data_IF_813340722105
#
_entry.id   IF_813340722105
#
_cell.length_a   1.000
_cell.length_b   1.000
_cell.length_c   1.000
_cell.angle_alpha   90.00
_cell.angle_beta   90.00
_cell.angle_gamma   90.00
#
_symmetry.space_group_name_H-M   'P 1'
#
loop_
_entity.id
_entity.type
_entity.pdbx_description
1 polymer ?
#
# COMPACT_ATOMS: atom_id res chain seq x y z
N UNK A 1 -13.49 -34.82 -16.48
CA UNK A 1 -13.75 -33.26 -15.76
C UNK A 1 -12.87 -32.62 -16.39
N UNK A 2 -12.97 -31.49 -17.06
CA UNK A 2 -11.67 -30.50 -17.69
C UNK A 2 -11.61 -29.70 -16.31
N UNK A 3 -10.65 -29.11 -16.10
CA UNK A 3 -10.19 -28.17 -15.21
C UNK A 3 -10.33 -27.23 -15.71
N UNK A 4 -11.50 -26.26 -15.77
CA UNK A 4 -10.97 -24.88 -16.62
C UNK A 4 -10.17 -24.18 -15.88
N UNK A 5 -9.24 -23.80 -16.38
CA UNK A 5 -8.13 -22.74 -16.14
C UNK A 5 -8.47 -21.36 -15.64
N UNK A 6 -9.09 -21.09 -14.72
CA UNK A 6 -9.30 -19.57 -14.87
C UNK A 6 -8.33 -18.73 -14.84
N UNK A 7 -7.91 -17.90 -15.77
CA UNK A 7 -6.92 -16.55 -15.49
C UNK A 7 -7.39 -15.32 -14.84
N UNK A 8 -6.83 -14.88 -13.80
CA UNK A 8 -7.36 -14.00 -12.91
C UNK A 8 -6.78 -12.60 -13.69
N UNK A 9 -5.72 -12.61 -14.53
CA UNK A 9 -4.70 -11.67 -15.21
C UNK A 9 -4.57 -12.27 -16.40
N UNK A 10 -5.05 -11.22 -17.58
CA UNK A 10 -4.08 -11.71 -19.05
C UNK A 10 -4.09 -10.15 -19.60
N UNK A 11 -2.56 -10.20 -19.99
CA UNK A 11 -1.76 -9.31 -21.18
C UNK A 11 -1.57 -8.33 -20.12
N UNK A 12 -1.54 -8.05 -18.93
CA UNK A 12 -1.57 -6.55 -18.53
C UNK A 12 -0.08 -5.99 -18.77
N UNK A 13 -0.15 -5.12 -19.20
CA UNK A 13 1.25 -4.60 -19.15
C UNK A 13 1.26 -3.53 -18.56
N UNK A 14 1.72 -2.65 -17.80
CA UNK A 14 2.19 -1.00 -17.31
C UNK A 14 3.45 -1.06 -16.58
N UNK A 15 4.16 0.21 -16.67
CA UNK A 15 5.17 0.61 -15.37
C UNK A 15 4.44 2.00 -14.59
N UNK A 16 4.92 1.61 -13.35
CA UNK A 16 4.96 2.57 -12.43
C UNK A 16 6.18 3.60 -12.17
N UNK A 17 6.30 4.90 -12.36
CA UNK A 17 7.67 5.33 -12.21
C UNK A 17 7.26 5.95 -10.85
N UNK A 18 9.05 6.25 -10.36
CA UNK A 18 9.20 6.37 -9.19
C UNK A 18 8.53 7.86 -9.05
N UNK A 19 8.10 7.84 -7.51
CA UNK A 19 7.21 9.40 -7.34
C UNK A 19 6.22 9.43 -7.85
N UNK A 20 5.26 7.96 -8.38
CA UNK A 20 4.19 8.33 -9.37
C UNK A 20 3.29 7.63 -8.23
N UNK A 21 1.85 8.31 -8.29
CA UNK A 21 0.77 7.87 -7.40
C UNK A 21 -0.24 7.78 -7.96
N UNK A 22 -0.51 6.39 -7.94
CA UNK A 22 -1.10 5.49 -9.12
C UNK A 22 -2.80 4.43 -8.16
N UNK A 23 -3.78 5.41 -9.26
CA UNK A 23 -4.84 4.30 -8.56
C UNK A 23 -5.14 3.03 -9.15
N UNK A 24 -5.79 1.88 -8.30
CA UNK A 24 -5.76 0.76 -9.36
C UNK A 24 -7.61 0.50 -9.06
N UNK A 25 -8.43 0.54 -9.83
CA UNK A 25 -9.95 0.58 -9.51
C UNK A 25 -10.44 -0.29 -10.98
N UNK A 26 -11.59 -0.81 -9.92
CA UNK A 26 -12.28 -1.45 -11.21
C UNK A 26 -13.55 -2.63 -9.95
N UNK A 27 -14.08 -3.27 -10.96
CA UNK A 27 -15.32 -3.58 -9.83
C UNK A 27 -15.08 -5.32 -9.21
N UNK A 28 -15.62 -6.03 -8.47
CA UNK A 28 -15.35 -7.14 -7.62
C UNK A 28 -14.92 -7.91 -8.20
N UNK A 29 -14.05 -8.97 -8.62
CA UNK A 29 -13.42 -10.11 -9.68
C UNK A 29 -13.13 -9.43 -10.76
N UNK A 30 -12.16 -8.58 -11.30
CA UNK A 30 -12.15 -7.90 -12.08
C UNK A 30 -10.45 -8.16 -12.13
N UNK A 31 -9.76 -8.69 -10.98
CA UNK A 31 -8.13 -9.10 -10.79
C UNK A 31 -7.21 -8.16 -10.35
N UNK A 32 -8.11 -6.76 -9.43
CA UNK A 32 -7.08 -6.38 -8.77
C UNK A 32 -6.21 -6.67 -7.37
N UNK A 33 -7.08 -7.40 -6.70
CA UNK A 33 -5.83 -8.32 -5.54
C UNK A 33 -5.19 -9.45 -6.19
N UNK A 34 -4.91 -9.70 -7.24
CA UNK A 34 -4.50 -10.84 -7.77
C UNK A 34 -2.90 -9.96 -8.27
N UNK A 35 -3.30 -8.43 -9.04
CA UNK A 35 -2.60 -7.90 -9.86
C UNK A 35 -1.94 -7.30 -7.96
N UNK A 36 -2.32 -6.67 -7.16
CA UNK A 36 -1.90 -6.49 -6.29
C UNK A 36 -0.67 -7.36 -5.39
N UNK A 37 -1.41 -8.64 -5.32
CA UNK A 37 -0.22 -9.95 -4.84
C UNK A 37 1.02 -10.26 -5.88
N UNK A 38 0.74 -9.92 -6.94
CA UNK A 38 2.06 -9.55 -7.55
C UNK A 38 2.77 -8.09 -7.85
N UNK A 39 2.39 -7.43 -7.37
CA UNK A 39 3.22 -5.93 -7.35
C UNK A 39 3.79 -6.30 -6.05
N UNK A 40 2.89 -6.75 -4.92
CA UNK A 40 3.53 -6.96 -3.70
C UNK A 40 4.51 -8.19 -3.44
N UNK A 41 4.53 -8.71 -4.41
CA UNK A 41 5.63 -9.98 -4.35
C UNK A 41 5.46 -11.20 -3.88
N UNK A 42 3.61 -11.14 -3.25
CA UNK A 42 2.87 -11.78 -2.20
C UNK A 42 2.41 -13.24 -3.55
N UNK A 43 3.16 -13.06 -5.25
CA UNK A 43 2.90 -14.29 -5.46
C UNK A 43 3.51 -13.97 -6.85
N UNK A 44 3.68 -15.03 -8.08
CA UNK A 44 4.57 -14.55 -9.19
C UNK A 44 3.64 -15.30 -10.38
N UNK A 45 3.47 -14.35 -11.46
CA UNK A 45 2.98 -14.29 -12.38
C UNK A 45 3.47 -16.15 -13.16
N UNK A 46 1.86 -16.56 -13.79
CA UNK A 46 2.49 -17.83 -14.24
C UNK A 46 3.07 -17.63 -15.45
N UNK A 47 2.74 -16.06 -16.37
CA UNK A 47 3.50 -15.87 -17.57
C UNK A 47 3.86 -14.60 -17.53
N UNK A 48 5.10 -14.02 -18.51
CA UNK A 48 5.52 -12.37 -18.32
C UNK A 48 6.15 -12.67 -16.97
N UNK A 49 6.83 -10.66 -17.03
CA UNK A 49 8.10 -10.48 -16.76
C UNK A 49 7.62 -9.58 -15.95
N UNK A 50 7.66 -9.32 -14.34
CA UNK A 50 7.42 -7.94 -13.15
C UNK A 50 9.31 -7.55 -13.17
N UNK A 51 9.35 -6.49 -13.17
CA UNK A 51 10.81 -5.77 -12.60
C UNK A 51 10.16 -5.07 -11.55
N UNK A 52 11.27 -4.76 -10.41
CA UNK A 52 11.09 -3.75 -9.39
C UNK A 52 12.45 -3.42 -9.40
N UNK A 53 12.51 -1.61 -9.50
CA UNK A 53 13.54 -1.11 -9.35
C UNK A 53 14.80 -1.74 -10.16
N UNK A 54 14.50 -2.19 -11.73
CA UNK A 54 15.25 -2.72 -12.12
C UNK A 54 15.30 -4.25 -12.15
N UNK A 55 14.92 -5.10 -11.39
CA UNK A 55 15.36 -6.53 -11.23
C UNK A 55 14.12 -7.08 -11.78
N UNK A 56 14.49 -8.25 -12.30
CA UNK A 56 13.46 -9.17 -12.58
C UNK A 56 13.19 -9.93 -11.31
N UNK A 57 11.67 -9.60 -10.63
CA UNK A 57 11.53 -10.76 -9.72
C UNK A 57 10.53 -12.28 -9.89
N UNK A 58 9.92 -12.28 -11.12
CA UNK A 58 9.21 -12.76 -11.29
C UNK A 58 9.79 -14.19 -11.40
N UNK A 59 11.24 -14.23 -11.39
CA UNK A 59 11.87 -15.55 -11.75
C UNK A 59 12.64 -16.04 -10.11
N UNK A 60 12.48 -14.77 -9.06
CA UNK A 60 13.21 -15.55 -7.79
C UNK A 60 12.32 -16.26 -7.13
N UNK A 61 13.44 -16.98 -6.31
CA UNK A 61 12.53 -17.97 -5.53
C UNK A 61 12.09 -16.98 -4.09
N UNK A 62 11.15 -18.19 -3.19
CA UNK A 62 10.19 -17.59 -2.14
C UNK A 62 11.26 -16.83 -1.25
N UNK A 63 12.65 -17.22 -0.88
CA UNK A 63 13.11 -16.78 0.31
C UNK A 63 13.65 -15.37 -0.53
N UNK A 64 14.15 -15.03 -1.41
CA UNK A 64 14.85 -13.65 -2.33
C UNK A 64 13.48 -12.95 -2.31
N UNK A 65 12.22 -13.30 -2.80
CA UNK A 65 11.12 -11.94 -3.15
C UNK A 65 10.08 -11.52 -1.46
N UNK A 66 10.84 -12.78 -0.50
CA UNK A 66 10.75 -11.81 1.03
C UNK A 66 11.73 -11.17 1.50
N UNK A 67 13.18 -11.24 0.95
CA UNK A 67 13.71 -10.06 1.51
C UNK A 67 13.47 -8.84 0.43
N UNK A 68 12.45 -8.74 -0.96
CA UNK A 68 12.45 -7.59 -1.64
C UNK A 68 11.18 -7.21 -0.72
N UNK A 69 10.27 -8.30 -0.59
CA UNK A 69 9.00 -7.48 0.19
C UNK A 69 9.26 -6.92 0.94
N UNK A 70 9.84 -7.48 2.09
CA UNK A 70 10.26 -7.06 3.25
C UNK A 70 11.15 -5.60 2.99
N UNK A 71 12.06 -5.42 2.06
CA UNK A 71 12.57 -3.99 1.71
C UNK A 71 12.14 -3.03 1.02
N UNK A 72 11.58 -3.33 0.32
CA UNK A 72 11.10 -2.70 -0.87
C UNK A 72 9.50 -2.15 -1.04
N UNK A 73 8.64 -3.02 -0.32
CA UNK A 73 7.41 -2.97 -0.37
C UNK A 73 7.01 -2.60 1.36
N UNK A 74 5.76 -1.42 0.76
CA UNK A 74 4.81 -1.43 2.82
C UNK A 74 3.59 -1.33 2.47
N UNK A 75 2.99 -2.44 2.90
CA UNK A 75 2.09 -3.09 2.69
C UNK A 75 0.90 -1.78 3.34
N UNK A 76 -0.04 -1.61 3.26
CA UNK A 76 -1.41 -0.60 4.21
C UNK A 76 -2.61 -1.60 3.60
N UNK A 77 -2.73 -2.20 4.55
CA UNK A 77 -4.62 -3.42 4.00
C UNK A 77 -5.75 -2.89 4.55
N UNK A 78 -6.89 -2.42 4.44
CA UNK A 78 -7.90 -1.99 4.62
C UNK A 78 -8.30 -2.58 6.48
N UNK A 79 -7.93 -3.99 6.65
CA UNK A 79 -8.14 -4.67 7.84
C UNK A 79 -6.99 -4.13 9.19
N UNK A 80 -5.97 -3.51 8.90
CA UNK A 80 -5.10 -2.82 9.27
C UNK A 80 -3.48 -3.95 9.86
N UNK A 81 -4.20 -5.40 9.78
CA UNK A 81 -3.07 -6.47 9.83
C UNK A 81 -2.32 -6.24 11.51
N UNK A 82 -2.67 -5.62 12.30
CA UNK A 82 -1.78 -5.39 13.66
C UNK A 82 -1.62 -6.29 14.00
N UNK A 83 -0.69 -6.94 14.62
CA UNK A 83 -0.31 -7.88 15.78
C UNK A 83 -1.45 -7.56 17.12
N UNK A 84 -2.13 -8.03 17.38
CA UNK A 84 -3.05 -7.70 18.73
C UNK A 84 -3.10 -7.32 20.17
N UNK A 85 -1.51 -8.30 19.99
CA UNK A 85 -1.12 -8.51 21.37
C UNK A 85 0.27 -7.19 21.69
N UNK A 86 1.02 -6.73 20.69
CA UNK A 86 1.81 -6.31 20.23
C UNK A 86 1.27 -4.52 20.07
N UNK A 87 2.84 -3.69 21.04
CA UNK A 87 1.77 -2.16 21.24
C UNK A 87 2.30 -1.93 19.66
N UNK A 88 1.92 -0.40 19.05
CA UNK A 88 2.20 0.31 18.16
C UNK A 88 3.50 0.42 17.93
N UNK A 89 4.66 0.31 18.62
CA UNK A 89 6.26 0.42 18.49
C UNK A 89 6.33 -0.65 17.81
N UNK A 90 6.28 -2.06 18.68
CA UNK A 90 6.33 -3.42 18.58
C UNK A 90 5.75 -3.70 17.05
N UNK A 91 4.47 -3.19 16.52
CA UNK A 91 3.78 -3.75 15.55
C UNK A 91 4.95 -3.23 14.14
N UNK A 92 5.49 -1.78 14.41
CA UNK A 92 6.10 -0.73 13.07
C UNK A 92 7.47 -1.63 13.11
N UNK A 93 8.30 -2.12 14.62
CA UNK A 93 9.45 -2.78 14.44
C UNK A 93 9.11 -3.84 13.66
N UNK A 94 8.56 -4.83 13.29
CA UNK A 94 8.35 -6.10 13.01
C UNK A 94 9.42 -6.03 11.76
N UNK A 95 9.07 -5.15 10.70
CA UNK A 95 9.83 -5.89 9.40
C UNK A 95 11.28 -5.07 9.58
N UNK A 96 11.43 -4.36 10.39
CA UNK A 96 13.47 -4.00 11.13
C UNK A 96 13.81 -5.12 11.43
N UNK A 97 13.20 -6.07 12.16
CA UNK A 97 13.26 -7.72 12.89
C UNK A 97 13.96 -8.72 11.98
N UNK A 98 12.82 -8.20 10.95
CA UNK A 98 13.16 -9.54 9.45
C UNK A 98 14.17 -9.13 8.56
N UNK A 99 14.82 -7.83 9.01
CA UNK A 99 15.98 -7.00 8.05
C UNK A 99 17.18 -7.14 8.88
N UNK A 100 16.90 -7.84 10.16
CA UNK A 100 18.29 -8.03 10.51
C UNK A 100 18.46 -6.67 11.50
N UNK A 101 18.06 -5.53 11.70
CA UNK A 101 18.70 -4.90 12.56
C UNK A 101 18.59 -4.39 13.68
N UNK A 102 19.57 -4.33 14.73
CA UNK A 102 19.89 -4.29 15.98
C UNK A 102 18.45 -3.27 16.69
N UNK A 103 18.42 -4.14 18.28
CA UNK A 103 16.92 -3.72 18.82
C UNK A 103 17.21 -2.03 18.97
N UNK A 104 18.50 -1.46 19.41
CA UNK A 104 18.55 -0.34 19.70
C UNK A 104 18.39 1.17 18.47
N UNK A 105 18.56 0.50 17.03
CA UNK A 105 18.18 1.36 16.10
C UNK A 105 17.01 0.75 15.69
N UNK A 106 16.46 -0.21 15.76
CA UNK A 106 15.12 -0.54 15.46
C UNK A 106 13.75 0.39 16.09
N UNK A 107 14.29 0.96 17.78
CA UNK A 107 13.58 1.33 18.49
C UNK A 107 13.33 2.76 17.38
N UNK A 108 14.69 3.11 17.85
CA UNK A 108 14.64 4.60 17.10
C UNK A 108 13.88 4.67 15.93
N UNK A 109 14.01 4.03 14.47
CA UNK A 109 13.79 4.29 13.67
C UNK A 109 12.17 3.92 13.71
N UNK A 110 11.62 2.97 14.58
CA UNK A 110 10.05 2.74 14.63
C UNK A 110 9.45 3.82 15.45
N UNK A 111 9.70 4.45 16.03
CA UNK A 111 9.18 6.06 16.69
C UNK A 111 9.68 7.40 15.97
N UNK A 112 10.46 7.08 15.05
CA UNK A 112 10.33 7.75 13.49
C UNK A 112 9.73 7.92 12.90
N UNK A 113 8.97 6.55 12.42
CA UNK A 113 8.48 6.40 11.96
C UNK A 113 6.83 6.61 12.59
N UNK A 114 6.59 6.38 13.55
CA UNK A 114 5.50 6.58 14.47
C UNK A 114 5.09 8.12 14.76
N UNK A 115 6.20 9.10 15.02
CA UNK A 115 6.17 10.62 14.57
C UNK A 115 5.93 10.86 13.50
N UNK A 116 6.30 10.56 12.27
CA UNK A 116 6.00 10.95 11.15
C UNK A 116 4.23 10.52 10.53
N UNK A 117 3.63 9.88 11.28
CA UNK A 117 2.40 9.76 11.39
C UNK A 117 1.58 9.88 12.41
N UNK A 118 2.16 11.00 13.38
CA UNK A 118 1.56 11.81 14.42
C UNK A 118 0.60 11.01 15.31
N UNK A 119 1.59 9.90 15.95
CA UNK A 119 1.26 8.46 16.79
C UNK A 119 2.29 8.61 18.12
N UNK A 120 3.01 9.64 18.39
CA UNK A 120 4.41 9.97 19.17
C UNK A 120 3.83 9.32 20.43
N UNK A 121 3.12 10.00 20.86
CA UNK A 121 2.36 9.85 22.06
C UNK A 121 1.91 8.06 22.57
N UNK A 122 1.63 7.52 21.60
CA UNK A 122 1.03 6.79 21.13
C UNK A 122 1.54 4.94 21.21
N UNK A 123 3.01 5.37 21.33
CA UNK A 123 3.78 4.33 21.01
C UNK A 123 3.90 2.78 22.14
N UNK A 124 3.49 3.51 23.30
CA UNK A 124 2.99 2.18 23.77
C UNK A 124 1.81 0.87 24.02
N UNK A 125 0.59 2.19 23.54
CA UNK A 125 -0.48 1.44 23.33
C UNK A 125 -0.97 -0.06 22.26
N UNK A 126 -2.08 -0.72 22.97
CA UNK A 126 -2.16 -1.71 21.60
C UNK A 126 -3.16 -1.21 20.53
N UNK A 127 -3.17 -2.03 19.70
CA UNK A 127 -4.99 -2.08 18.93
C UNK A 127 -6.09 -1.43 19.43
N UNK A 128 -5.92 -2.36 20.47
CA UNK A 128 -7.47 -2.44 21.21
C UNK A 128 -7.55 -1.13 21.83
N UNK A 129 -6.37 -0.38 22.27
CA UNK A 129 -6.93 0.74 22.48
C UNK A 129 -6.27 2.13 21.69
N UNK A 130 -6.56 1.97 20.53
CA UNK A 130 -6.31 2.68 19.62
C UNK A 130 -7.63 2.69 18.46
N UNK A 131 -8.09 3.93 18.45
CA UNK A 131 -9.20 4.30 17.20
C UNK A 131 -8.89 3.49 15.91
N UNK A 132 -9.75 3.10 14.90
CA UNK A 132 -9.73 3.14 13.63
C UNK A 132 -8.83 3.64 12.98
N UNK A 133 -8.91 5.33 12.71
CA UNK A 133 -7.61 6.05 11.88
C UNK A 133 -6.59 5.82 12.86
N UNK A 134 -6.23 5.87 14.18
CA UNK A 134 -4.58 5.47 14.56
C UNK A 134 -4.22 4.34 14.34
N UNK A 135 -5.30 2.79 14.66
CA UNK A 135 -4.96 1.72 13.99
C UNK A 135 -3.85 1.77 12.68
N UNK A 136 -4.83 2.65 11.65
CA UNK A 136 -4.61 2.36 10.51
C UNK A 136 -3.21 3.69 10.21
N UNK A 137 -2.72 4.07 11.20
CA UNK A 137 -1.74 5.24 10.91
C UNK A 137 -1.01 4.40 11.62
N UNK A 138 -0.41 3.92 12.22
CA UNK A 138 0.38 2.57 13.44
C UNK A 138 0.62 1.54 12.09
N UNK A 139 -0.24 1.29 10.85
CA UNK A 139 -0.72 0.73 9.72
C UNK A 139 0.82 1.00 9.04
N UNK A 140 0.69 2.23 8.15
CA UNK A 140 1.40 3.37 7.21
C UNK A 140 2.45 3.48 8.21
N UNK A 141 2.90 3.85 9.52
CA UNK A 141 4.04 3.76 9.84
C UNK A 141 5.03 2.41 10.20
N UNK A 142 4.19 1.25 9.49
CA UNK A 142 5.28 -0.18 9.87
C UNK A 142 5.56 -0.07 8.26
N UNK A 143 4.42 0.20 7.33
CA UNK A 143 4.72 0.41 5.79
C UNK A 143 5.92 0.92 5.33
N UNK A 144 5.97 2.70 6.22
CA UNK A 144 6.77 3.11 6.05
C UNK A 144 8.73 2.43 6.36
N UNK A 145 8.84 1.93 7.57
CA UNK A 145 9.64 2.02 8.50
C UNK A 145 11.06 1.65 7.67
N UNK A 146 11.30 0.79 6.96
CA UNK A 146 12.16 0.13 6.25
C UNK A 146 12.52 0.99 4.66
N UNK A 147 11.69 2.32 4.43
CA UNK A 147 12.23 3.70 3.26
C UNK A 147 11.89 2.78 2.51
N UNK A 148 10.48 2.13 1.91
CA UNK A 148 9.90 1.13 0.53
C UNK A 148 10.12 1.98 -0.21
N UNK A 149 10.35 1.46 -1.78
CA UNK A 149 10.35 2.17 -3.41
C UNK A 149 9.13 2.40 -3.34
N UNK A 150 8.12 1.36 -2.92
CA UNK A 150 6.72 0.98 -3.04
C UNK A 150 5.61 1.23 -1.94
N UNK A 151 4.58 1.83 -1.98
CA UNK A 151 3.34 1.91 -0.81
C UNK A 151 2.40 1.03 -1.41
N UNK A 152 2.32 0.00 -0.90
CA UNK A 152 0.89 -0.55 -1.52
C UNK A 152 -0.17 -0.48 -1.24
N UNK A 153 -0.98 0.03 -1.25
CA UNK A 153 -2.74 0.71 0.04
C UNK A 153 -3.51 -0.34 -0.78
N UNK A 154 -4.24 -1.62 -0.46
CA UNK A 154 -5.37 -2.02 -0.56
C UNK A 154 -6.58 -1.28 0.61
N UNK A 155 -7.58 -0.66 -0.38
CA UNK A 155 -8.81 -0.03 0.28
C UNK A 155 -8.25 0.42 1.77
N UNK A 156 -7.58 1.66 1.95
CA UNK A 156 -6.76 1.79 2.90
C UNK A 156 -8.08 3.23 3.91
N UNK A 157 -9.24 3.18 3.33
CA UNK A 157 -10.18 4.12 4.09
C UNK A 157 -11.41 3.12 5.01
N UNK A 158 -11.48 1.86 3.80
CA UNK A 158 -12.43 0.96 4.05
C UNK A 158 -13.37 0.72 5.09
N UNK A 159 -12.65 0.54 6.42
CA UNK A 159 -13.07 0.23 7.63
C UNK A 159 -12.71 1.42 8.36
N UNK A 160 -13.00 2.71 7.85
CA UNK A 160 -12.98 4.23 8.72
C UNK A 160 -14.48 4.80 7.97
N UNK A 161 -14.74 6.17 8.85
CA UNK A 161 -15.41 6.69 8.54
C UNK A 161 -15.04 7.89 7.90
N UNK A 162 -16.21 8.75 7.27
CA UNK A 162 -15.61 9.43 5.83
C UNK A 162 -14.40 10.69 6.41
N UNK A 163 -14.53 11.26 7.70
CA UNK A 163 -13.86 11.86 8.23
C UNK A 163 -12.12 11.65 8.14
N UNK A 164 -12.43 10.62 9.14
CA UNK A 164 -11.03 9.83 9.12
C UNK A 164 -10.40 9.03 7.93
N UNK A 165 -11.51 8.92 7.16
CA UNK A 165 -10.53 8.53 5.38
C UNK A 165 -10.13 9.07 5.12
N UNK A 166 -10.76 10.79 5.15
CA UNK A 166 -9.87 11.60 4.31
C UNK A 166 -8.45 11.98 5.17
N UNK A 167 -8.62 11.80 6.07
CA UNK A 167 -7.50 12.33 7.08
C UNK A 167 -5.95 11.43 6.82
N UNK A 168 -6.61 9.52 6.34
CA UNK A 168 -5.39 8.86 5.78
C UNK A 168 -5.15 9.12 4.56
N UNK A 169 -6.13 9.45 3.51
CA UNK A 169 -5.60 9.98 2.45
C UNK A 169 -5.21 10.95 1.99
N UNK A 170 -5.27 12.40 3.22
CA UNK A 170 -4.14 13.54 3.09
C UNK A 170 -2.83 12.96 4.41
N UNK A 171 -2.85 12.12 4.82
CA UNK A 171 -1.22 11.42 4.68
C UNK A 171 -0.57 10.69 3.84
N UNK A 172 -1.57 10.21 2.69
CA UNK A 172 -0.96 9.55 1.52
C UNK A 172 -0.52 10.69 0.78
N UNK A 173 -0.97 11.54 0.51
CA UNK A 173 -0.66 12.99 -0.25
C UNK A 173 0.26 13.67 0.34
N UNK A 174 0.38 13.78 2.11
CA UNK A 174 1.62 14.19 2.22
C UNK A 174 3.07 13.34 1.87
N UNK A 175 2.79 11.94 2.09
CA UNK A 175 3.88 10.82 1.87
C UNK A 175 4.77 11.20 0.43
N UNK A 176 3.44 11.26 -0.95
CA UNK A 176 3.56 11.62 -2.43
C UNK A 176 4.68 12.82 -2.16
N UNK A 177 4.13 13.96 -1.58
CA UNK A 177 4.74 15.05 -2.23
C UNK A 177 6.38 14.77 -0.98
N UNK A 178 6.32 13.91 -0.36
CA UNK A 178 7.59 13.70 0.46
C UNK A 178 8.78 12.70 -1.01
N UNK A 179 8.07 12.39 -1.86
CA UNK A 179 8.73 11.57 -2.88
C UNK A 179 8.29 9.73 -2.87
N UNK A 180 7.28 9.45 -2.02
CA UNK A 180 7.42 8.18 -2.00
C UNK A 180 6.30 7.88 -3.41
N UNK A 181 6.70 6.56 -3.39
CA UNK A 181 5.65 5.52 -4.61
C UNK A 181 4.63 5.31 -3.84
N UNK A 182 3.34 5.72 -4.62
CA UNK A 182 2.30 4.99 -3.59
C UNK A 182 1.12 4.31 -4.94
N UNK A 183 0.72 3.01 -4.72
CA UNK A 183 -0.01 2.70 -5.49
C UNK A 183 -1.34 1.79 -4.77
N UNK A 184 -2.75 2.79 -5.01
CA UNK A 184 -3.87 2.89 -4.25
C UNK A 184 -4.74 1.88 -4.99
N UNK A 185 -5.64 0.98 -4.09
CA UNK A 185 -6.35 -0.24 -4.71
C UNK A 185 -7.55 0.39 -3.88
N UNK A 186 -8.21 0.86 -4.76
CA UNK A 186 -9.98 0.83 -4.33
C UNK A 186 -11.12 1.17 -5.39
N UNK A 187 -12.08 0.69 -5.25
CA UNK A 187 -13.79 0.49 -5.83
C UNK A 187 -13.82 2.36 -5.65
N UNK A 188 -13.90 3.21 -4.57
CA UNK A 188 -13.98 4.11 -4.45
C UNK A 188 -13.45 5.25 -5.40
N UNK A 189 -14.33 5.88 -6.42
CA UNK A 189 -13.99 7.17 -7.06
C UNK A 189 -13.39 8.41 -6.52
N UNK A 190 -14.09 8.30 -5.83
CA UNK A 190 -13.48 9.53 -4.84
C UNK A 190 -11.99 9.71 -4.52
N UNK A 191 -11.86 8.63 -3.95
CA UNK A 191 -10.56 8.17 -2.94
C UNK A 191 -9.67 7.82 -3.92
N UNK A 192 -10.11 7.52 -5.50
CA UNK A 192 -9.16 7.23 -6.68
C UNK A 192 -8.67 8.48 -7.21
N UNK A 193 -9.37 9.32 -7.08
CA UNK A 193 -8.86 11.17 -7.52
C UNK A 193 -8.03 11.74 -6.61
N UNK A 194 -7.23 11.01 -5.71
CA UNK A 194 -5.75 11.18 -4.96
C UNK A 194 -5.31 10.91 -5.72
N UNK A 195 -5.61 10.01 -6.50
CA UNK A 195 -3.98 9.73 -7.12
C UNK A 195 -3.47 10.90 -8.69
N UNK A 196 -3.00 10.34 -9.16
CA UNK A 196 -2.19 11.04 -10.26
C UNK A 196 -2.95 10.51 -11.51
N UNK A 197 -3.14 9.23 -11.84
CA UNK A 197 -3.12 8.68 -12.76
C UNK A 197 -3.84 7.09 -11.93
N UNK A 198 -5.09 6.73 -13.31
CA UNK A 198 -5.78 5.47 -12.74
C UNK A 198 -5.89 4.20 -13.61
N UNK A 199 -5.30 3.39 -13.19
CA UNK A 199 -5.13 1.82 -13.71
C UNK A 199 -6.65 0.87 -13.51
N UNK A 200 -7.65 1.39 -14.61
CA UNK A 200 -9.10 0.26 -14.50
C UNK A 200 -9.45 -0.54 -15.18
N UNK A 201 -9.12 -2.09 -14.42
CA UNK A 201 -8.70 -3.33 -14.68
C UNK A 201 -10.62 -3.32 -14.38
N UNK A 202 -10.96 -4.79 -15.96
CA UNK A 202 -11.98 -5.24 -16.01
C UNK A 202 -11.75 -6.71 -16.28
N UNK A 203 -12.49 -7.84 -16.28
CA UNK A 203 -12.22 -9.16 -16.38
C UNK A 203 -10.64 -9.64 -16.71
N UNK A 204 -9.90 -9.32 -15.57
CA UNK A 204 -8.49 -9.43 -15.43
C UNK A 204 -7.91 -9.03 -16.78
N UNK A 205 -8.24 -7.48 -17.19
CA UNK A 205 -7.27 -6.60 -17.90
C UNK A 205 -7.36 -5.66 -17.80
N UNK A 206 -6.48 -4.43 -18.21
CA UNK A 206 -6.62 -3.16 -18.26
C UNK A 206 -7.51 -3.17 -19.26
N UNK A 207 -8.82 -1.80 -18.59
CA UNK A 207 -9.72 -1.55 -19.92
C UNK A 207 -9.18 -0.06 -20.50
N UNK A 208 -8.86 0.94 -19.25
CA UNK A 208 -8.08 2.14 -19.60
C UNK A 208 -6.72 2.28 -18.59
N UNK A 209 -6.03 3.42 -18.68
CA UNK A 209 -5.45 3.74 -18.32
C UNK A 209 -4.94 5.26 -18.48
N UNK A 210 -5.25 6.38 -17.38
CA UNK A 210 -5.53 7.52 -17.82
C UNK A 210 -5.37 8.33 -16.43
N UNK A 211 -5.09 9.29 -17.29
CA UNK A 211 -4.32 10.65 -15.74
C UNK A 211 -5.85 11.42 -14.90
N UNK A 212 -5.80 11.52 -13.83
CA UNK A 212 -7.19 12.03 -13.29
C UNK A 212 -6.94 13.58 -13.69
N UNK A 213 -7.92 13.91 -14.23
CA UNK A 213 -7.65 15.83 -13.85
C UNK A 213 -7.65 16.38 -12.93
N UNK A 214 -6.95 17.38 -13.57
CA UNK A 214 -7.20 18.41 -12.57
C UNK A 214 -7.74 19.19 -11.36
N UNK A 215 -8.88 19.28 -12.56
CA UNK A 215 -10.40 19.79 -11.17
C UNK A 215 -10.72 18.43 -10.65
N UNK A 216 -10.56 17.27 -10.90
CA UNK A 216 -10.87 16.34 -9.97
C UNK A 216 -10.00 16.45 -8.77
N UNK A 217 -8.83 15.91 -8.91
CA UNK A 217 -7.94 16.12 -7.73
C UNK A 217 -7.64 17.28 -7.56
N UNK A 218 -8.32 18.57 -7.50
CA UNK A 218 -8.44 19.65 -6.90
C UNK A 218 -9.63 19.52 -5.82
N UNK A 219 -10.91 19.07 -6.39
CA UNK A 219 -12.42 18.55 -5.53
C UNK A 219 -11.54 17.62 -4.56
N UNK A 220 -10.62 16.26 -4.56
CA UNK A 220 -10.33 15.87 -4.09
C UNK A 220 -9.49 16.35 -2.57
N UNK A 221 -8.70 17.07 -3.20
CA UNK A 221 -7.52 17.87 -1.90
C UNK A 221 -8.37 19.16 -0.70
N UNK A 222 -9.15 19.69 -2.14
CA UNK A 222 -10.21 20.38 -1.38
C UNK A 222 -11.13 19.57 -0.05
N UNK A 223 -11.64 18.61 0.09
CA UNK A 223 -12.46 17.72 0.65
C UNK A 223 -11.51 17.76 2.11
N UNK A 224 -9.75 17.39 2.27
CA UNK A 224 -9.48 17.42 3.21
C UNK A 224 -8.96 18.50 4.15
N UNK A 225 -9.53 20.00 3.47
CA UNK A 225 -9.28 21.06 4.08
C UNK A 225 -10.73 21.80 4.45
N UNK A 226 -11.92 20.80 4.43
CA UNK A 226 -13.27 21.30 5.10
C UNK A 226 -13.64 19.97 6.09
#
# INVERSE_FOLDING_TARGET
MGSEQIHALHDVTFDIEKNEYVGIMGPSGSGKSTLMNLIGCLDTPSQGEYYLNGKLVSEMHDDELARIRNKEIGFVFQTFNLLARATALHNVELPLIYSGIPSSKRRQQALEALTQVELADRVDHKPNELSGGQRQRVAVARALVNNPSIILADEPTGNLDSRTGLEIMGLFDRLHRAGHTIVLVTHEQDIAHFARRIIYLRDGQIERDEKVPENKRAEAAAALTG
#
